data_IF_141348511639
#
_entry.id   IF_141348511639
#
_cell.length_a   1.000
_cell.length_b   1.000
_cell.length_c   1.000
_cell.angle_alpha   90.00
_cell.angle_beta   90.00
_cell.angle_gamma   90.00
#
_symmetry.space_group_name_H-M   'P 1'
#
loop_
_entity.id
_entity.type
_entity.pdbx_description
1 polymer ?
#
# COMPACT_ATOMS: atom_id res chain seq x y z
N UNK A 1 16.09 -1.10 -51.26
CA UNK A 1 15.12 -1.67 -50.51
C UNK A 1 15.67 -2.26 -49.27
N UNK A 2 16.74 -3.43 -48.84
CA UNK A 2 17.44 -3.67 -47.51
C UNK A 2 17.75 -2.48 -47.06
N UNK A 3 18.16 -1.24 -47.46
CA UNK A 3 18.93 -0.11 -46.23
C UNK A 3 17.11 0.60 -44.80
N UNK A 4 16.53 0.55 -46.02
CA UNK A 4 15.29 1.23 -45.37
C UNK A 4 14.76 -0.12 -44.14
N UNK A 5 14.38 -0.97 -44.35
CA UNK A 5 14.22 -1.74 -43.43
C UNK A 5 14.68 -1.67 -42.30
N UNK A 6 16.41 -1.78 -42.69
CA UNK A 6 17.11 -1.64 -41.38
C UNK A 6 17.00 -0.44 -40.60
N UNK A 7 16.98 0.75 -41.14
CA UNK A 7 16.08 1.74 -40.19
C UNK A 7 15.18 1.64 -39.50
N UNK A 8 14.40 0.83 -39.97
CA UNK A 8 13.05 0.73 -39.58
C UNK A 8 13.21 -0.02 -37.77
N UNK A 9 13.70 -1.33 -38.51
CA UNK A 9 14.40 -2.22 -37.33
C UNK A 9 14.66 -1.77 -36.13
N UNK A 10 16.08 -0.41 -36.57
CA UNK A 10 16.77 0.35 -35.49
C UNK A 10 15.82 0.83 -34.58
N UNK A 11 14.83 1.63 -35.12
CA UNK A 11 14.06 2.54 -34.99
C UNK A 11 12.63 2.28 -34.10
N UNK A 12 12.59 1.20 -34.05
CA UNK A 12 11.58 -0.09 -33.23
C UNK A 12 12.36 -0.73 -32.06
N UNK A 13 13.74 -0.48 -31.94
CA UNK A 13 14.59 -1.17 -31.12
C UNK A 13 14.66 -0.03 -30.07
N UNK A 14 15.15 1.05 -31.03
CA UNK A 14 15.31 2.10 -30.07
C UNK A 14 14.17 2.44 -29.02
N UNK A 15 13.00 2.64 -29.73
CA UNK A 15 11.69 3.32 -29.22
C UNK A 15 11.71 2.17 -28.12
N UNK A 16 11.58 0.69 -28.05
CA UNK A 16 11.35 -0.44 -27.43
C UNK A 16 12.46 -0.21 -26.39
N UNK A 17 13.26 0.21 -26.44
CA UNK A 17 14.84 0.12 -25.16
C UNK A 17 14.01 1.65 -24.42
N UNK A 18 13.72 2.57 -25.03
CA UNK A 18 13.29 4.24 -24.87
C UNK A 18 11.73 3.84 -23.75
N UNK A 19 11.21 2.55 -24.60
CA UNK A 19 9.87 2.65 -23.58
C UNK A 19 9.98 1.68 -22.36
N UNK A 20 11.28 0.30 -22.63
CA UNK A 20 11.39 -0.25 -21.00
C UNK A 20 12.05 0.56 -20.23
N UNK A 21 13.21 1.60 -20.60
CA UNK A 21 14.00 2.20 -19.81
C UNK A 21 12.98 2.72 -19.27
N UNK A 22 12.26 3.85 -19.74
CA UNK A 22 11.23 5.34 -19.05
C UNK A 22 9.94 4.43 -18.66
N UNK A 23 9.60 3.03 -18.78
CA UNK A 23 8.53 2.24 -18.19
C UNK A 23 9.23 1.69 -16.76
N UNK A 24 10.67 1.77 -16.13
CA UNK A 24 11.85 1.37 -15.67
C UNK A 24 10.70 0.88 -14.67
N UNK A 25 10.49 -0.56 -14.73
CA UNK A 25 10.02 -1.64 -13.60
C UNK A 25 9.92 -0.86 -12.10
N UNK A 26 9.38 -0.39 -11.74
CA UNK A 26 9.61 0.34 -10.25
C UNK A 26 9.19 -1.11 -9.18
N UNK A 27 10.65 -1.23 -8.89
CA UNK A 27 10.84 -2.50 -8.02
C UNK A 27 10.44 -2.40 -6.86
N UNK A 28 9.08 -3.21 -6.76
CA UNK A 28 7.95 -2.91 -6.10
C UNK A 28 8.60 -3.72 -4.76
N UNK A 29 9.24 -3.37 -3.62
CA UNK A 29 9.91 -4.09 -2.68
C UNK A 29 8.36 -4.97 -2.67
N UNK A 30 9.42 -6.04 -2.29
CA UNK A 30 9.12 -7.72 -2.12
C UNK A 30 8.20 -7.37 -0.97
N UNK A 31 7.31 -7.94 -0.82
CA UNK A 31 6.29 -7.64 0.24
C UNK A 31 6.92 -8.68 1.40
N UNK A 32 7.07 -8.24 2.53
CA UNK A 32 8.06 -9.41 3.23
C UNK A 32 7.11 -10.37 3.93
N UNK A 33 7.67 -11.77 3.93
CA UNK A 33 7.20 -13.15 4.50
C UNK A 33 6.09 -13.96 3.48
N UNK A 34 4.92 -14.31 3.70
CA UNK A 34 4.46 -15.13 3.28
C UNK A 34 2.88 -14.93 2.63
N UNK A 35 2.58 -14.58 1.53
CA UNK A 35 0.98 -14.18 1.36
C UNK A 35 -0.23 -14.71 2.05
N UNK A 36 -1.09 -14.11 2.97
CA UNK A 36 -2.32 -14.72 3.48
C UNK A 36 -3.16 -15.51 2.22
N UNK A 37 -3.33 -16.76 2.82
CA UNK A 37 -4.08 -17.63 2.41
C UNK A 37 -5.64 -17.72 3.12
N UNK A 38 -7.03 -18.01 2.15
CA UNK A 38 -8.28 -18.45 3.29
C UNK A 38 -7.71 -19.42 4.29
N UNK A 39 -8.66 -19.14 5.10
CA UNK A 39 -9.08 -20.55 5.85
C UNK A 39 -9.28 -21.64 5.24
N UNK A 40 -8.51 -22.97 5.97
CA UNK A 40 -9.15 -24.50 5.20
C UNK A 40 -10.13 -24.72 5.41
N UNK A 41 -11.31 -25.16 4.89
CA UNK A 41 -12.47 -25.47 5.41
C UNK A 41 -12.20 -27.37 5.73
N UNK A 42 -12.27 -27.25 7.09
CA UNK A 42 -12.24 -28.58 8.18
C UNK A 42 -10.85 -28.61 8.84
N UNK A 43 -10.13 -27.81 9.40
CA UNK A 43 -9.62 -27.86 9.81
C UNK A 43 -9.76 -27.74 11.45
N UNK A 44 -8.97 -28.24 12.10
CA UNK A 44 -9.24 -28.39 13.84
C UNK A 44 -8.53 -27.02 14.13
N UNK A 45 -9.48 -25.91 14.38
CA UNK A 45 -9.22 -24.40 14.75
C UNK A 45 -9.04 -24.07 16.69
N UNK A 46 -8.66 -25.19 16.67
CA UNK A 46 -8.32 -25.62 18.47
C UNK A 46 -6.91 -24.66 18.10
N UNK A 47 -6.86 -23.73 19.25
CA UNK A 47 -5.73 -22.91 19.52
C UNK A 47 -5.49 -21.53 18.39
N UNK A 48 -6.58 -21.24 17.86
CA UNK A 48 -6.64 -20.01 16.43
C UNK A 48 -7.57 -19.21 17.61
N UNK A 49 -7.43 -17.73 17.13
CA UNK A 49 -8.24 -16.60 17.92
C UNK A 49 -8.79 -16.09 16.02
N UNK A 50 -10.10 -15.74 16.04
CA UNK A 50 -10.41 -15.10 14.80
C UNK A 50 -10.55 -13.11 15.61
N UNK A 51 -10.18 -12.68 14.51
CA UNK A 51 -10.22 -11.26 14.76
C UNK A 51 -10.88 -10.74 13.08
N UNK A 52 -12.40 -9.45 13.49
CA UNK A 52 -12.83 -9.14 12.06
C UNK A 52 -12.91 -7.95 12.32
N UNK A 53 -12.85 -7.36 11.04
CA UNK A 53 -12.34 -5.75 10.93
C UNK A 53 -13.53 -5.01 9.78
N UNK A 54 -14.53 -4.85 10.00
CA UNK A 54 -15.55 -4.15 9.28
C UNK A 54 -15.19 -2.81 8.55
N UNK A 55 -15.93 -2.51 7.50
CA UNK A 55 -15.60 -1.03 6.92
C UNK A 55 -15.57 0.19 7.47
N UNK A 56 -17.16 -0.36 8.64
CA UNK A 56 -17.24 0.89 9.19
C UNK A 56 -16.29 1.65 10.44
N UNK A 57 -15.18 0.70 10.92
CA UNK A 57 -14.26 1.02 11.38
C UNK A 57 -13.27 2.14 10.93
N UNK A 58 -13.05 1.55 9.84
CA UNK A 58 -12.18 2.27 8.56
C UNK A 58 -12.71 4.03 7.93
N UNK A 59 -14.24 3.48 7.71
CA UNK A 59 -15.04 5.13 7.65
C UNK A 59 -15.25 5.85 8.64
N UNK A 60 -14.89 5.57 10.17
CA UNK A 60 -14.95 6.02 11.26
C UNK A 60 -13.20 6.74 11.52
N UNK A 61 -12.69 5.98 11.32
CA UNK A 61 -10.72 6.11 11.18
C UNK A 61 -10.32 7.36 10.16
N UNK A 62 -10.81 7.08 9.36
CA UNK A 62 -10.60 8.38 8.11
C UNK A 62 -11.52 9.26 8.21
N UNK A 63 -12.81 9.42 8.63
CA UNK A 63 -13.71 10.27 8.82
C UNK A 63 -13.20 11.06 10.43
N UNK A 64 -12.34 10.61 11.46
CA UNK A 64 -11.34 11.25 11.81
C UNK A 64 -10.23 12.18 11.52
N UNK A 65 -9.67 11.23 10.83
CA UNK A 65 -8.57 12.07 10.44
C UNK A 65 -8.57 12.95 9.35
N UNK A 66 -8.99 12.78 8.82
CA UNK A 66 -9.68 13.96 7.78
C UNK A 66 -10.79 15.49 8.68
N UNK A 67 -11.18 15.13 9.43
CA UNK A 67 -12.14 16.09 10.16
C UNK A 67 -10.79 16.59 11.71
N UNK A 68 -9.96 15.90 11.75
CA UNK A 68 -9.08 16.49 13.32
C UNK A 68 -7.74 17.04 13.00
N UNK A 69 -7.22 16.13 11.97
CA UNK A 69 -5.91 15.79 11.42
C UNK A 69 -5.61 16.57 9.94
N UNK A 70 -6.71 17.09 9.44
CA UNK A 70 -6.71 17.35 7.94
C UNK A 70 -6.51 16.36 6.86
N UNK A 71 -6.61 16.67 5.76
CA UNK A 71 -6.18 15.80 4.49
C UNK A 71 -4.72 15.14 4.33
N UNK A 72 -4.46 14.06 4.63
CA UNK A 72 -3.27 13.36 4.35
C UNK A 72 -2.42 14.17 3.31
N UNK A 73 -0.88 14.44 3.22
CA UNK A 73 -0.16 15.16 2.21
C UNK A 73 1.12 14.39 2.25
N UNK A 74 1.27 13.80 1.04
CA UNK A 74 2.39 13.06 0.36
C UNK A 74 3.08 14.21 -0.27
N UNK A 75 4.53 14.37 0.16
CA UNK A 75 5.45 14.77 -0.56
C UNK A 75 5.90 14.00 -1.92
N UNK A 76 6.14 14.76 -3.16
CA UNK A 76 6.19 13.80 -4.65
C UNK A 76 7.82 14.08 -4.14
N UNK A 77 8.47 12.99 -4.22
CA UNK A 77 9.72 12.94 -4.63
C UNK A 77 10.25 14.03 -5.88
N UNK A 78 11.49 14.58 -5.46
CA UNK A 78 12.15 15.56 -6.65
C UNK A 78 12.86 14.47 -7.13
N UNK A 79 12.84 14.09 -8.71
CA UNK A 79 13.94 13.40 -9.47
C UNK A 79 15.15 14.32 -9.36
N UNK A 80 15.83 14.51 -8.19
CA UNK A 80 17.29 15.06 -8.48
C UNK A 80 17.95 14.85 -9.48
N UNK A 81 18.27 15.88 -10.60
CA UNK A 81 19.46 16.01 -11.05
C UNK A 81 19.75 17.75 -11.45
N UNK A 82 20.51 17.67 -9.43
CA UNK A 82 20.96 18.82 -9.86
C UNK A 82 21.92 19.33 -10.66
N UNK A 83 21.29 20.66 -11.21
CA UNK A 83 22.03 21.81 -11.64
C UNK A 83 21.89 23.29 -10.89
N UNK A 84 22.64 23.45 -9.98
CA UNK A 84 22.37 24.67 -9.36
C UNK A 84 22.28 26.31 -10.16
N UNK A 85 21.15 26.48 -10.25
CA UNK A 85 21.02 27.98 -11.13
C UNK A 85 20.58 29.02 -10.17
N UNK A 86 21.11 29.59 -10.05
CA UNK A 86 21.40 30.47 -8.88
C UNK A 86 19.70 31.85 -9.03
N UNK A 87 19.41 32.24 -7.60
CA UNK A 87 18.08 32.62 -7.80
C UNK A 87 18.24 34.17 -8.16
N UNK A 88 16.86 34.12 -9.53
CA UNK A 88 16.28 35.77 -9.79
C UNK A 88 14.66 35.40 -9.56
N UNK A 89 13.98 36.05 -8.64
CA UNK A 89 12.62 36.38 -8.30
C UNK A 89 11.59 36.02 -9.15
N UNK A 90 11.07 34.81 -8.86
CA UNK A 90 9.95 34.51 -9.39
C UNK A 90 9.03 33.62 -8.01
N UNK A 91 8.30 33.97 -7.59
CA UNK A 91 6.92 33.21 -6.44
C UNK A 91 6.35 32.57 -7.43
N UNK A 92 6.55 30.78 -7.25
CA UNK A 92 5.99 29.92 -7.22
C UNK A 92 6.27 28.52 -7.27
N UNK A 93 7.19 28.40 -6.02
CA UNK A 93 7.71 27.41 -5.81
C UNK A 93 6.45 26.28 -6.01
N UNK A 94 6.32 25.34 -7.08
CA UNK A 94 5.52 24.29 -7.05
C UNK A 94 5.60 23.23 -5.66
N UNK A 95 4.43 22.87 -5.07
CA UNK A 95 4.67 22.12 -3.80
C UNK A 95 4.97 20.59 -4.43
N UNK A 96 4.84 20.32 -5.24
CA UNK A 96 4.91 18.73 -5.30
C UNK A 96 4.22 17.70 -4.12
N UNK A 97 3.12 18.30 -4.14
CA UNK A 97 2.45 17.16 -3.56
C UNK A 97 1.17 16.56 -3.93
N UNK A 98 0.97 15.38 -2.90
CA UNK A 98 -0.38 14.63 -3.88
C UNK A 98 -0.89 14.65 -2.25
N UNK A 99 -2.18 15.45 -2.37
CA UNK A 99 -3.35 15.89 -0.75
C UNK A 99 -4.33 14.48 -0.90
N UNK A 100 -4.79 13.53 -0.25
CA UNK A 100 -5.41 12.80 0.07
C UNK A 100 -6.75 13.41 0.52
N UNK A 101 -7.79 13.42 -0.52
CA UNK A 101 -8.96 14.10 -0.07
C UNK A 101 -10.58 13.48 0.63
N UNK A 102 -10.97 13.45 1.25
CA UNK A 102 -12.08 13.09 2.18
C UNK A 102 -12.82 11.91 0.60
N UNK A 103 -13.32 13.00 -0.08
CA UNK A 103 -14.10 12.84 -1.32
C UNK A 103 -13.86 13.92 -2.52
N UNK A 104 -14.08 12.94 -3.83
CA UNK A 104 -13.76 14.08 -4.95
C UNK A 104 -14.44 13.21 -6.27
N UNK A 105 -14.88 14.02 -7.11
CA UNK A 105 -15.73 12.93 -8.65
C UNK A 105 -16.79 12.05 -8.11
N UNK A 106 -17.52 12.28 -7.00
CA UNK A 106 -18.75 10.97 -6.51
C UNK A 106 -17.74 9.92 -5.95
N UNK A 107 -16.24 10.31 -5.56
CA UNK A 107 -15.67 8.92 -5.24
C UNK A 107 -15.36 9.87 -3.39
N UNK A 108 -15.83 8.14 -2.40
CA UNK A 108 -14.81 8.72 -1.28
C UNK A 108 -14.24 7.87 -0.75
N UNK A 109 -13.41 8.67 -0.52
CA UNK A 109 -12.10 8.17 -0.04
C UNK A 109 -12.18 7.05 1.26
N UNK A 110 -11.84 5.57 1.26
CA UNK A 110 -12.23 4.28 2.08
C UNK A 110 -11.78 2.89 1.81
N UNK A 111 -11.55 2.33 2.33
CA UNK A 111 -11.79 0.63 3.04
C UNK A 111 -13.28 0.30 2.21
N UNK A 112 -12.96 -0.65 1.10
CA UNK A 112 -13.79 -1.25 1.15
C UNK A 112 -13.74 -3.27 0.44
N UNK A 113 -14.66 -3.97 1.76
CA UNK A 113 -14.60 -5.10 1.40
C UNK A 113 -15.33 -6.13 0.69
N UNK A 114 -15.31 -6.24 -0.77
CA UNK A 114 -15.79 -6.75 -1.67
C UNK A 114 -15.31 -7.50 -2.70
N UNK A 115 -16.38 -8.49 -2.85
CA UNK A 115 -15.60 -9.51 -4.27
C UNK A 115 -14.64 -10.31 -3.86
N UNK A 116 -14.01 -10.74 -2.17
CA UNK A 116 -12.73 -11.10 -1.56
C UNK A 116 -11.73 -10.23 -1.91
N UNK A 117 -11.81 -8.77 -2.37
CA UNK A 117 -10.49 -8.14 -2.31
C UNK A 117 -11.16 -6.85 -1.27
N UNK A 118 -9.31 -6.42 -0.84
CA UNK A 118 -9.32 -5.15 -0.13
C UNK A 118 -8.87 -3.86 -1.09
N UNK A 119 -10.16 -3.31 -1.37
CA UNK A 119 -10.46 -2.24 -2.55
C UNK A 119 -10.55 -0.60 -1.53
N UNK A 120 -9.52 -0.16 -2.20
CA UNK A 120 -9.51 1.34 -1.54
C UNK A 120 -9.52 2.27 -2.61
N UNK A 121 -10.95 3.00 -2.60
CA UNK A 121 -11.03 3.88 -3.48
C UNK A 121 -10.66 5.42 -2.85
N UNK A 122 -9.91 6.21 -4.12
CA UNK A 122 -8.91 7.43 -3.24
C UNK A 122 -9.64 8.54 -4.12
N UNK A 123 -9.99 9.89 -3.73
CA UNK A 123 -9.87 11.26 -4.05
C UNK A 123 -8.52 11.90 -3.95
N UNK A 124 -8.35 12.70 -4.41
CA UNK A 124 -7.07 12.87 -4.13
C UNK A 124 -6.81 13.99 -5.62
N UNK A 125 -6.20 15.38 -4.66
CA UNK A 125 -5.45 16.79 -5.51
C UNK A 125 -3.77 16.97 -5.15
N UNK A 126 -3.27 17.56 -6.32
CA UNK A 126 -2.29 17.92 -5.86
C UNK A 126 -1.58 19.04 -6.98
N UNK A 127 0.06 19.17 -6.88
CA UNK A 127 0.54 19.92 -7.77
C UNK A 127 2.10 19.27 -8.01
N UNK A 128 2.44 19.33 -9.20
CA UNK A 128 4.00 18.91 -9.65
C UNK A 128 4.32 19.69 -10.43
N UNK A 129 5.64 19.94 -10.90
CA UNK A 129 6.10 20.85 -11.75
C UNK A 129 6.41 20.12 -12.91
N UNK A 130 6.71 20.79 -14.03
CA UNK A 130 6.74 20.01 -15.65
C UNK A 130 7.43 21.05 -16.32
N UNK A 131 8.72 21.43 -16.48
CA UNK A 131 9.42 22.13 -17.27
C UNK A 131 9.50 23.25 -17.15
N UNK A 132 8.88 24.03 -15.52
CA UNK A 132 8.63 24.95 -15.04
C UNK A 132 7.93 25.99 -15.04
N UNK A 133 6.61 24.72 -15.02
CA UNK A 133 5.23 25.23 -15.44
C UNK A 133 5.00 24.17 -13.96
N UNK A 134 4.05 24.65 -12.97
CA UNK A 134 3.06 23.99 -11.89
C UNK A 134 1.83 23.62 -12.31
N UNK A 135 2.04 22.34 -12.37
CA UNK A 135 0.39 21.80 -12.85
C UNK A 135 -0.47 21.30 -11.70
N UNK A 136 -1.36 21.37 -11.02
CA UNK A 136 -2.65 21.81 -10.81
C UNK A 136 -3.24 20.27 -11.34
N UNK A 137 -3.74 19.03 -10.34
CA UNK A 137 -4.16 18.44 -11.03
C UNK A 137 -5.11 17.73 -9.70
N UNK A 138 -6.51 16.63 -10.06
CA UNK A 138 -7.65 16.25 -9.34
C UNK A 138 -8.02 14.99 -10.23
N UNK A 139 -8.18 14.30 -9.28
CA UNK A 139 -8.82 12.82 -10.15
C UNK A 139 -9.15 11.79 -8.76
N UNK A 140 -9.33 10.63 -9.54
CA UNK A 140 -9.66 8.90 -8.56
C UNK A 140 -8.66 8.61 -8.43
N UNK A 141 -8.30 7.36 -7.56
CA UNK A 141 -7.68 6.01 -8.12
C UNK A 141 -8.69 5.00 -7.15
N UNK A 142 -8.29 3.55 -7.60
CA UNK A 142 -8.49 2.06 -7.09
C UNK A 142 -7.31 1.89 -7.31
N UNK A 143 -7.26 1.03 -5.83
CA UNK A 143 -6.20 0.82 -5.34
C UNK A 143 -6.96 -0.92 -5.06
N UNK A 144 -5.70 -1.70 -4.79
CA UNK A 144 -6.11 -3.30 -4.05
C UNK A 144 -5.45 -3.15 -3.22
N UNK A 145 -5.49 -3.95 -1.68
CA UNK A 145 -4.22 -4.33 -0.88
C UNK A 145 -3.72 -5.95 -0.77
N UNK A 146 -3.12 -6.51 -0.84
CA UNK A 146 -2.16 -7.85 -0.84
C UNK A 146 -1.93 -7.97 0.54
N UNK A 147 -2.02 -8.63 1.47
CA UNK A 147 -1.51 -9.14 2.80
C UNK A 147 -0.10 -10.12 2.86
N UNK A 148 0.34 -10.40 3.75
CA UNK A 148 1.44 -11.48 3.95
C UNK A 148 1.72 -11.32 5.38
N UNK A 149 1.98 -12.56 5.52
CA UNK A 149 2.25 -12.88 7.14
C UNK A 149 4.02 -13.22 7.48
N UNK A 150 4.75 -11.94 7.87
CA UNK A 150 6.19 -12.62 8.16
C UNK A 150 6.54 -12.85 9.77
N UNK A 151 6.45 -14.55 10.06
CA UNK A 151 6.65 -14.98 11.24
C UNK A 151 7.89 -15.00 11.86
N UNK A 152 9.05 -14.35 10.99
CA UNK A 152 10.16 -14.06 11.73
C UNK A 152 9.81 -12.33 12.81
N UNK A 153 9.11 -11.79 12.00
CA UNK A 153 8.86 -10.57 12.39
C UNK A 153 7.48 -10.40 13.04
N UNK A 154 6.78 -11.76 13.67
CA UNK A 154 5.53 -11.69 13.67
C UNK A 154 4.51 -10.39 14.03
N UNK A 155 4.21 -10.13 11.84
CA UNK A 155 3.42 -9.35 11.48
C UNK A 155 2.97 -9.35 10.50
N UNK A 156 1.89 -9.30 10.09
CA UNK A 156 1.29 -8.72 9.10
C UNK A 156 0.94 -7.53 8.38
N UNK A 157 1.88 -8.04 7.41
CA UNK A 157 2.67 -6.39 6.14
C UNK A 157 1.07 -6.80 5.04
N UNK A 158 1.22 -5.35 4.84
CA UNK A 158 0.11 -4.62 3.42
C UNK A 158 0.63 -4.36 2.27
N UNK A 159 0.44 -4.32 0.98
CA UNK A 159 0.55 -3.66 0.20
C UNK A 159 -0.38 -3.41 -0.74
N UNK A 160 -0.30 -1.87 -0.64
CA UNK A 160 -0.90 -1.01 -1.56
C UNK A 160 -0.95 -1.12 -2.97
N UNK A 161 -1.64 -1.45 -3.98
CA UNK A 161 -1.68 -1.96 -5.81
C UNK A 161 -2.09 -1.07 -6.43
N UNK A 162 -1.86 0.14 -7.02
CA UNK A 162 -2.57 1.19 -7.55
C UNK A 162 -3.36 0.82 -8.82
N UNK A 163 -4.48 -0.02 -8.93
CA UNK A 163 -4.91 -0.42 -10.37
C UNK A 163 -5.23 0.55 -11.48
N UNK A 164 -6.38 1.41 -10.64
CA UNK A 164 -6.62 2.79 -11.48
C UNK A 164 -6.33 4.17 -11.08
N UNK A 165 -5.77 5.39 -12.23
CA UNK A 165 -5.64 5.92 -11.87
C UNK A 165 -6.89 7.11 -12.61
N UNK A 166 -7.59 8.14 -12.55
CA UNK A 166 -8.58 9.00 -13.52
C UNK A 166 -8.69 10.02 -13.18
N UNK A 167 -8.00 11.13 -13.74
CA UNK A 167 -7.34 12.37 -13.71
C UNK A 167 -8.97 13.44 -14.09
N UNK A 168 -9.54 14.29 -13.35
CA UNK A 168 -10.51 15.00 -13.97
C UNK A 168 -10.09 16.40 -15.23
N UNK A 169 -10.33 16.27 -15.92
CA UNK A 169 -9.95 17.71 -17.22
C UNK A 169 -8.30 17.48 -17.90
N UNK A 170 -7.56 15.95 -17.54
CA UNK A 170 -6.21 16.48 -18.03
C UNK A 170 -6.22 15.72 -19.44
N UNK A 171 -5.07 15.91 -20.20
CA UNK A 171 -4.78 15.48 -21.86
C UNK A 171 -4.24 13.94 -21.13
N UNK A 172 -4.78 13.19 -21.92
CA UNK A 172 -4.14 11.68 -21.93
C UNK A 172 -2.55 11.86 -21.28
N UNK A 173 -1.58 12.57 -22.03
CA UNK A 173 -0.28 12.59 -22.20
C UNK A 173 0.16 13.00 -20.46
N UNK A 174 -0.67 14.10 -19.86
CA UNK A 174 -0.59 14.35 -18.38
C UNK A 174 -1.20 13.63 -17.58
N UNK A 175 -2.28 12.64 -17.77
CA UNK A 175 -2.62 11.69 -17.19
C UNK A 175 -1.69 10.39 -17.04
N UNK A 176 -1.37 10.00 -17.94
CA UNK A 176 -0.08 9.15 -17.84
C UNK A 176 1.02 9.25 -17.29
N UNK A 177 1.74 10.53 -16.91
CA UNK A 177 2.50 10.69 -16.30
C UNK A 177 2.41 10.61 -14.79
N UNK A 178 1.46 11.50 -14.21
CA UNK A 178 0.57 11.58 -13.15
C UNK A 178 0.48 10.33 -12.62
N UNK A 179 -0.25 9.18 -13.37
CA UNK A 179 -0.31 7.94 -13.25
C UNK A 179 0.69 7.19 -12.78
N UNK A 180 2.04 7.28 -13.38
CA UNK A 180 3.29 6.30 -13.38
C UNK A 180 3.35 6.99 -12.03
N UNK A 181 3.65 8.52 -11.90
CA UNK A 181 4.29 8.94 -10.72
C UNK A 181 3.15 8.72 -9.19
N UNK A 182 2.31 8.78 -9.34
CA UNK A 182 1.41 8.24 -7.83
C UNK A 182 1.58 7.02 -7.88
N UNK A 183 1.53 5.87 -8.65
CA UNK A 183 1.87 4.50 -8.46
C UNK A 183 3.52 4.60 -7.98
N UNK A 184 4.50 5.18 -8.39
CA UNK A 184 5.95 5.68 -8.08
C UNK A 184 5.58 5.81 -6.17
N UNK A 185 5.26 6.78 -5.87
CA UNK A 185 5.51 7.29 -4.90
C UNK A 185 4.39 6.49 -3.78
N UNK A 186 3.37 6.00 -4.18
CA UNK A 186 2.73 5.01 -2.97
C UNK A 186 3.51 3.88 -2.77
N UNK A 187 4.31 3.15 -3.92
CA UNK A 187 5.34 1.94 -4.27
C UNK A 187 6.44 2.58 -3.03
N UNK A 188 7.15 3.98 -3.21
CA UNK A 188 8.05 4.19 -2.28
C UNK A 188 7.69 4.56 -0.94
N UNK A 189 6.67 5.45 -0.45
CA UNK A 189 6.31 5.92 0.46
C UNK A 189 5.32 5.06 1.51
N UNK A 190 4.53 4.12 1.14
CA UNK A 190 3.21 3.54 1.78
C UNK A 190 3.69 2.18 1.84
N UNK A 191 4.31 1.51 1.03
CA UNK A 191 4.20 -0.19 1.00
C UNK A 191 5.79 -0.63 1.42
N UNK A 192 5.90 -1.64 1.92
CA UNK A 192 5.09 -2.46 2.83
C UNK A 192 4.72 -1.59 3.78
N UNK A 193 3.43 -1.30 4.35
CA UNK A 193 2.80 -1.26 5.40
C UNK A 193 2.52 -2.43 6.65
N UNK A 194 2.77 -1.91 7.72
CA UNK A 194 2.45 -3.08 9.12
C UNK A 194 0.78 -2.44 9.08
N UNK A 195 -0.23 -4.37 8.92
CA UNK A 195 -1.52 -4.09 9.71
C UNK A 195 -1.38 -4.19 10.64
N UNK A 196 -0.68 -5.45 11.57
CA UNK A 196 -1.03 -5.98 12.34
C UNK A 196 0.20 -6.30 13.10
N UNK A 197 0.53 -6.31 14.42
CA UNK A 197 1.74 -6.88 15.08
C UNK A 197 1.41 -7.66 15.82
N UNK A 198 1.08 -8.94 15.70
CA UNK A 198 0.57 -10.25 15.91
C UNK A 198 1.46 -10.52 17.43
N UNK A 199 2.50 -10.09 17.43
CA UNK A 199 3.57 -9.99 19.10
C UNK A 199 2.60 -9.58 20.16
N UNK A 200 1.80 -8.28 19.85
CA UNK A 200 1.00 -8.01 20.75
C UNK A 200 -0.50 -8.77 21.00
N UNK A 201 -0.38 -9.81 20.65
CA UNK A 201 -1.50 -10.62 20.64
C UNK A 201 -0.88 -11.97 21.18
N UNK A 202 0.47 -12.07 21.40
CA UNK A 202 0.94 -13.24 22.20
C UNK A 202 0.81 -13.64 23.85
N UNK A 203 0.33 -14.53 24.38
CA UNK A 203 0.00 -14.82 25.22
C UNK A 203 0.92 -15.17 26.28
N UNK A 204 1.49 -14.92 27.76
CA UNK A 204 2.13 -15.73 28.52
C UNK A 204 1.32 -15.95 29.58
N UNK A 205 0.85 -16.84 30.09
CA UNK A 205 -0.01 -17.21 31.28
C UNK A 205 0.57 -18.23 32.06
N UNK A 206 0.37 -17.83 33.50
CA UNK A 206 1.95 -18.79 34.21
C UNK A 206 0.89 -20.00 34.58
N UNK A 207 1.06 -21.16 34.92
CA UNK A 207 0.54 -22.44 35.09
C UNK A 207 1.13 -22.63 36.51
N UNK A 208 0.09 -21.83 37.32
CA UNK A 208 0.16 -22.07 39.05
C UNK A 208 0.55 -24.09 39.62
N UNK A 209 -0.09 -24.79 38.73
CA UNK A 209 -0.15 -26.18 39.06
C UNK A 209 1.46 -27.13 38.86
N UNK A 210 2.20 -26.10 37.68
CA UNK A 210 3.51 -26.75 37.36
C UNK A 210 4.41 -25.94 37.74
N UNK A 211 4.70 -24.97 38.18
CA UNK A 211 5.78 -23.86 38.25
C UNK A 211 6.09 -22.86 37.06
N UNK A 212 5.28 -23.66 35.67
CA UNK A 212 6.13 -23.20 34.28
C UNK A 212 5.05 -22.01 34.02
N UNK A 213 5.17 -21.57 32.77
CA UNK A 213 4.70 -20.29 31.76
C UNK A 213 4.11 -21.05 30.57
N UNK A 214 3.31 -21.01 30.35
CA UNK A 214 2.29 -21.09 28.56
C UNK A 214 2.85 -20.48 28.20
N UNK A 215 3.75 -19.95 26.91
CA UNK A 215 3.35 -18.91 25.88
C UNK A 215 2.68 -19.16 24.25
N UNK A 216 2.11 -18.97 23.64
CA UNK A 216 1.82 -18.54 22.81
C UNK A 216 2.40 -17.67 21.95
N UNK A 217 2.64 -18.02 20.46
CA UNK A 217 3.18 -17.69 19.61
C UNK A 217 2.54 -17.76 18.62
N UNK A 218 2.13 -16.70 17.27
CA UNK A 218 1.20 -17.12 16.20
C UNK A 218 2.21 -17.49 15.31
N UNK A 219 2.22 -18.78 14.71
CA UNK A 219 1.99 -19.48 14.04
C UNK A 219 1.75 -19.45 12.28
N UNK A 220 0.90 -18.91 12.12
CA UNK A 220 0.06 -18.72 10.88
C UNK A 220 -1.19 -17.74 10.94
N UNK A 221 -1.00 -17.18 9.64
CA UNK A 221 -2.26 -16.12 9.91
C UNK A 221 -3.18 -16.60 8.68
N UNK A 222 -4.52 -16.90 8.35
CA UNK A 222 -5.62 -16.85 7.20
C UNK A 222 -6.00 -15.68 7.34
N UNK A 223 -6.32 -15.37 5.95
CA UNK A 223 -7.24 -13.94 5.89
C UNK A 223 -8.23 -14.56 4.69
N UNK A 224 -9.82 -13.77 5.06
CA UNK A 224 -10.83 -14.32 4.18
C UNK A 224 -11.66 -13.04 4.23
N UNK A 225 -11.99 -12.02 3.30
CA UNK A 225 -12.44 -10.99 2.57
C UNK A 225 -13.98 -11.25 2.35
N UNK A 226 -14.68 -11.16 3.46
CA UNK A 226 -16.21 -10.85 3.22
C UNK A 226 -16.99 -9.91 2.89
N UNK A 227 -18.34 -9.74 2.46
CA UNK A 227 -18.86 -8.52 1.90
C UNK A 227 -18.91 -7.62 3.38
N UNK A 228 -18.03 -6.35 3.31
CA UNK A 228 -17.96 -5.26 4.33
C UNK A 228 -17.26 -5.64 5.80
N UNK A 229 -16.35 -6.91 5.47
CA UNK A 229 -15.26 -7.22 6.76
C UNK A 229 -14.21 -7.72 6.07
N UNK A 230 -13.13 -7.81 6.54
CA UNK A 230 -11.79 -8.31 6.82
C UNK A 230 -11.72 -9.46 8.05
N UNK A 231 -11.60 -10.88 7.61
CA UNK A 231 -11.69 -11.80 9.10
C UNK A 231 -10.60 -12.23 8.87
N UNK A 232 -9.51 -12.25 10.01
CA UNK A 232 -8.53 -12.56 10.12
C UNK A 232 -8.23 -13.96 11.04
N UNK A 233 -7.70 -15.24 10.40
CA UNK A 233 -7.38 -16.42 11.83
C UNK A 233 -6.07 -16.42 12.00
N UNK A 234 -5.58 -16.28 13.57
CA UNK A 234 -4.83 -16.26 13.76
C UNK A 234 -4.44 -17.80 14.20
N UNK A 235 -3.19 -18.32 14.05
CA UNK A 235 -3.35 -19.90 14.33
C UNK A 235 -1.95 -20.02 15.44
N UNK A 236 -2.27 -20.48 16.40
CA UNK A 236 -1.04 -20.05 17.75
C UNK A 236 -0.43 -21.37 17.91
N UNK A 237 0.80 -22.13 17.92
CA UNK A 237 1.49 -22.66 18.55
C UNK A 237 1.88 -22.24 20.22
N UNK A 238 1.66 -23.32 20.85
CA UNK A 238 1.55 -23.16 23.05
C UNK A 238 2.95 -23.59 23.19
N UNK A 239 3.75 -23.31 23.53
CA UNK A 239 5.10 -23.82 24.32
C UNK A 239 5.21 -23.73 25.78
N UNK A 240 5.23 -24.64 26.81
CA UNK A 240 5.12 -24.66 28.04
C UNK A 240 6.59 -24.35 28.08
N UNK A 241 7.19 -23.39 28.96
CA UNK A 241 8.73 -23.19 29.54
C UNK A 241 8.82 -23.29 30.76
N UNK A 242 9.47 -24.20 31.39
CA UNK A 242 9.59 -24.58 32.98
C UNK A 242 10.55 -23.53 33.92
N UNK A 243 10.07 -22.75 34.41
CA UNK A 243 10.68 -21.58 35.60
C UNK A 243 11.61 -22.59 35.84
N UNK A 244 13.12 -21.99 35.43
CA UNK A 244 14.29 -21.74 36.40
C UNK A 244 14.50 -21.42 37.24
N UNK A 245 13.67 -22.34 38.72
CA UNK A 245 14.08 -21.53 39.65
C UNK A 245 15.69 -21.45 39.98
N UNK A 246 15.48 -19.99 40.52
CA UNK A 246 17.19 -19.61 41.20
C UNK A 246 17.02 -19.88 42.55
#
# INVERSE_FOLDING_TARGET
MKRSILFLLIGVLIGALVSIYFLGSARLRALPGIPLKPPEQGSDNSGSVSVSIDEKFFDALLGTIFQKLGPPQLKLAQTSNQVPIRAAVFQSSCANTVVLNAEGSNVKTGVRFTGGKIIAPLAFSGSYSILTNCIQFKGTAKATVDLSFDNQKQTVFGQLNVDEVTLDGASPIVSSLVTAFVRKTIAERLNPFEVLRVSQLALSLPIQASGGSLTARVKDVRAEVQEGSLRLLLIYDFSAEKSAAG
#
